data_IF_731140766720
#
_entry.id   IF_731140766720
#
_cell.length_a   1.000
_cell.length_b   1.000
_cell.length_c   1.000
_cell.angle_alpha   90.00
_cell.angle_beta   90.00
_cell.angle_gamma   90.00
#
_symmetry.space_group_name_H-M   'P 1'
#
loop_
_entity.id
_entity.type
_entity.pdbx_description
1 polymer ?
#
# COMPACT_ATOMS: atom_id res chain seq x y z
N UNK A 1 6.10 3.16 17.76
CA UNK A 1 5.54 4.11 16.70
C UNK A 1 5.47 3.49 14.95
N UNK A 2 5.28 2.32 15.10
CA UNK A 2 5.27 1.65 13.32
C UNK A 2 4.07 1.64 12.69
N UNK A 3 2.91 1.88 13.30
CA UNK A 3 1.32 2.16 13.22
C UNK A 3 1.40 3.20 12.23
N UNK A 4 1.98 4.48 12.53
CA UNK A 4 1.74 6.00 11.69
C UNK A 4 2.11 5.67 10.22
N UNK A 5 3.14 4.89 10.47
CA UNK A 5 3.92 5.19 8.92
C UNK A 5 2.98 3.97 7.80
N UNK A 6 2.53 3.47 8.28
CA UNK A 6 1.80 2.36 7.14
C UNK A 6 0.19 2.50 6.43
N UNK A 7 0.00 3.94 7.56
CA UNK A 7 -1.47 4.22 7.06
C UNK A 7 -1.17 5.91 6.61
N UNK A 8 -0.03 6.48 6.99
CA UNK A 8 0.77 7.77 6.15
C UNK A 8 0.20 7.84 4.34
N UNK A 9 -0.14 6.73 3.46
CA UNK A 9 -0.23 6.67 3.09
C UNK A 9 -1.62 6.48 1.95
N UNK A 10 -2.73 6.39 2.93
CA UNK A 10 -4.51 6.77 2.82
C UNK A 10 -4.30 8.18 2.87
N UNK A 11 -5.14 8.23 1.91
CA UNK A 11 -5.68 9.60 1.39
C UNK A 11 -7.13 9.90 1.89
N UNK A 12 -7.22 10.71 3.08
CA UNK A 12 -8.94 11.28 3.49
C UNK A 12 -10.03 10.34 3.04
N UNK A 13 -9.75 10.32 1.66
CA UNK A 13 -11.02 9.78 0.36
C UNK A 13 -11.11 8.52 1.13
N UNK A 14 -9.70 7.18 1.60
CA UNK A 14 -9.60 6.50 1.28
C UNK A 14 -10.19 5.89 2.92
N UNK A 15 -10.13 6.71 4.04
CA UNK A 15 -10.39 6.34 5.36
C UNK A 15 -12.21 6.81 5.31
N UNK A 16 -12.85 8.07 4.49
CA UNK A 16 -13.78 8.02 4.26
C UNK A 16 -14.69 6.76 3.52
N UNK A 17 -14.35 6.25 2.72
CA UNK A 17 -14.72 4.95 1.78
C UNK A 17 -14.16 3.74 3.26
N UNK A 18 -13.61 3.56 3.86
CA UNK A 18 -13.47 2.34 4.67
C UNK A 18 -14.86 2.84 5.73
N UNK A 19 -14.94 4.22 6.49
CA UNK A 19 -16.25 4.36 7.31
C UNK A 19 -17.59 4.06 6.65
N UNK A 20 -17.30 4.84 5.56
CA UNK A 20 -18.32 4.54 4.40
C UNK A 20 -19.20 2.79 4.53
N UNK A 21 -17.89 2.03 4.24
CA UNK A 21 -18.13 0.46 3.95
C UNK A 21 -18.88 0.16 5.32
N UNK A 22 -18.34 0.36 6.69
CA UNK A 22 -18.34 0.02 7.52
C UNK A 22 -19.89 0.61 7.94
N UNK A 23 -20.60 1.73 7.86
CA UNK A 23 -21.45 2.05 8.35
C UNK A 23 -22.83 1.04 7.40
N UNK A 24 -22.71 0.72 5.93
CA UNK A 24 -23.39 0.18 4.82
C UNK A 24 -23.43 -1.24 5.85
N UNK A 25 -22.14 -2.03 6.03
CA UNK A 25 -22.36 -3.03 6.90
C UNK A 25 -23.01 -3.19 8.32
N UNK A 26 -23.18 -2.43 8.92
CA UNK A 26 -23.37 -2.69 9.97
C UNK A 26 -25.07 -1.80 9.93
N UNK A 27 -25.62 -1.22 9.05
CA UNK A 27 -27.02 -0.84 8.96
C UNK A 27 -27.62 -2.38 8.65
N UNK A 28 -26.77 -2.91 7.36
CA UNK A 28 -27.51 -4.31 6.90
C UNK A 28 -27.20 -5.09 8.19
N UNK A 29 -26.49 -5.33 8.83
CA UNK A 29 -26.90 -6.08 9.85
C UNK A 29 -28.12 -5.67 11.04
N UNK A 30 -27.87 -4.70 11.19
CA UNK A 30 -28.98 -4.35 12.11
C UNK A 30 -30.50 -4.07 11.17
N UNK A 31 -30.84 -4.01 10.12
CA UNK A 31 -31.60 -4.50 9.25
C UNK A 31 -32.18 -5.88 9.64
N UNK A 32 -31.12 -6.69 9.31
CA UNK A 32 -31.63 -8.02 9.19
C UNK A 32 -31.90 -8.77 10.65
N UNK A 33 -30.88 -8.35 11.97
CA UNK A 33 -31.28 -9.16 12.95
C UNK A 33 -32.80 -8.24 13.44
N UNK A 34 -32.85 -6.70 13.40
CA UNK A 34 -34.44 -6.61 13.44
C UNK A 34 -35.62 -7.39 12.60
N UNK A 35 -35.52 -7.82 11.79
CA UNK A 35 -35.93 -8.45 10.70
C UNK A 35 -36.49 -9.94 11.43
N UNK A 36 -35.19 -10.55 11.86
CA UNK A 36 -35.12 -11.56 12.30
C UNK A 36 -36.18 -11.80 13.86
N UNK A 37 -35.73 -10.43 14.80
CA UNK A 37 -36.48 -10.58 16.28
C UNK A 37 -37.54 -10.44 15.91
N UNK A 38 -38.51 -9.82 14.72
CA UNK A 38 -39.74 -9.90 14.14
C UNK A 38 -40.04 -10.97 13.90
N UNK A 39 -39.45 -12.02 13.39
CA UNK A 39 -39.99 -13.47 12.42
C UNK A 39 -40.68 -14.40 13.49
N UNK A 40 -41.40 -15.45 13.50
CA UNK A 40 -42.03 -16.65 13.84
C UNK A 40 -40.64 -17.76 14.06
N UNK A 41 -40.80 -18.38 14.77
CA UNK A 41 -40.00 -19.29 15.26
C UNK A 41 -39.92 -20.37 13.91
N UNK A 42 -41.49 -20.37 13.30
CA UNK A 42 -41.64 -21.55 12.81
C UNK A 42 -41.08 -21.75 11.27
N UNK A 43 -41.13 -20.10 11.11
CA UNK A 43 -40.28 -19.51 9.27
C UNK A 43 -39.19 -19.63 9.72
N UNK A 44 -38.97 -19.45 8.07
CA UNK A 44 -36.97 -19.49 7.70
C UNK A 44 -36.37 -18.39 8.32
N UNK A 45 -34.88 -18.71 8.45
CA UNK A 45 -34.58 -17.22 9.06
C UNK A 45 -34.14 -16.15 8.33
N UNK A 46 -34.40 -15.45 8.09
CA UNK A 46 -34.21 -13.73 7.53
C UNK A 46 -32.63 -13.67 6.74
N UNK A 47 -31.86 -14.48 7.07
CA UNK A 47 -30.53 -14.66 6.39
C UNK A 47 -30.06 -15.80 6.45
N UNK A 48 -29.73 -16.10 5.31
CA UNK A 48 -29.16 -17.92 5.14
C UNK A 48 -27.67 -17.42 5.17
N UNK A 49 -26.69 -18.32 6.21
CA UNK A 49 -25.58 -18.47 5.86
C UNK A 49 -24.57 -17.94 4.78
N UNK A 50 -24.95 -18.34 3.62
CA UNK A 50 -24.52 -17.90 1.98
C UNK A 50 -24.64 -16.40 1.94
N UNK A 51 -25.83 -15.75 2.51
CA UNK A 51 -25.66 -14.25 2.82
C UNK A 51 -24.96 -13.79 3.59
N UNK A 52 -24.37 -13.60 4.79
CA UNK A 52 -23.63 -13.67 5.65
C UNK A 52 -22.25 -13.39 4.87
N UNK A 53 -21.97 -14.72 4.19
CA UNK A 53 -20.37 -15.27 3.39
C UNK A 53 -20.29 -14.38 2.64
N UNK A 54 -21.22 -13.99 1.80
CA UNK A 54 -21.38 -13.08 0.79
C UNK A 54 -21.25 -11.21 1.46
N UNK A 55 -21.90 -11.22 1.74
CA UNK A 55 -21.70 -10.17 2.75
C UNK A 55 -19.95 -9.80 3.10
N UNK A 56 -19.96 -10.65 3.74
CA UNK A 56 -18.56 -10.58 4.27
C UNK A 56 -16.95 -10.58 3.10
N UNK A 57 -17.56 -11.43 2.05
CA UNK A 57 -16.69 -10.76 0.97
C UNK A 57 -17.00 -9.88 0.40
N UNK A 58 -18.17 -9.23 0.23
CA UNK A 58 -18.65 -7.55 -0.64
C UNK A 58 -17.44 -6.78 0.47
N UNK A 59 -17.44 -7.11 2.13
CA UNK A 59 -16.48 -5.91 3.10
C UNK A 59 -15.20 -5.98 2.88
N UNK A 60 -14.92 -7.49 2.90
CA UNK A 60 -13.17 -7.58 2.44
C UNK A 60 -12.85 -7.51 1.22
N UNK A 61 -13.61 -7.62 -0.53
CA UNK A 61 -12.92 -6.95 -1.19
C UNK A 61 -13.40 -5.41 -1.11
N UNK A 62 -14.16 -4.69 -0.76
CA UNK A 62 -13.83 -3.12 -0.57
C UNK A 62 -12.58 -2.59 0.25
N UNK A 63 -12.82 -3.21 1.40
CA UNK A 63 -11.49 -2.70 2.43
C UNK A 63 -10.04 -3.44 2.02
N UNK A 64 -10.25 -4.64 1.52
CA UNK A 64 -8.83 -5.08 0.85
C UNK A 64 -7.66 -4.38 0.36
N UNK A 65 -8.13 -3.56 -0.93
CA UNK A 65 -7.31 -2.78 -1.72
C UNK A 65 -7.41 -1.27 -1.29
N UNK A 66 -8.05 -0.97 0.14
CA UNK A 66 -7.50 0.07 0.61
C UNK A 66 -5.91 0.07 1.61
N UNK A 67 -6.35 -1.54 2.60
CA UNK A 67 -5.41 -1.82 3.73
C UNK A 67 -4.25 -2.04 2.92
N UNK A 68 -4.04 -2.63 1.78
CA UNK A 68 -2.96 -3.48 1.33
C UNK A 68 -2.73 -2.39 0.06
N UNK A 69 -2.67 -1.28 -0.22
CA UNK A 69 -2.18 -0.57 -1.03
C UNK A 69 -0.45 -0.36 -0.45
N UNK A 70 -0.06 -0.87 -1.45
CA UNK A 70 1.29 -0.73 -1.73
C UNK A 70 2.08 0.69 -1.40
N UNK A 71 2.89 0.67 -0.56
CA UNK A 71 3.71 2.07 -0.31
C UNK A 71 4.50 2.63 -2.14
N UNK A 72 3.82 4.00 -2.18
CA UNK A 72 4.65 4.42 -3.42
C UNK A 72 5.96 3.85 -3.22
N UNK A 73 6.62 3.57 -4.69
CA UNK A 73 7.79 3.53 -4.77
C UNK A 73 8.68 4.92 -3.95
N UNK A 74 9.22 4.85 -3.24
CA UNK A 74 10.39 5.97 -3.20
C UNK A 74 10.87 6.72 -3.93
N UNK A 75 10.46 8.19 -4.54
CA UNK A 75 10.89 8.72 -5.75
C UNK A 75 12.71 8.16 -6.24
N UNK A 76 13.02 7.88 -7.45
CA UNK A 76 14.51 7.58 -7.49
C UNK A 76 14.85 8.94 -7.35
N UNK A 77 15.54 9.09 -6.28
CA UNK A 77 16.19 10.76 -6.02
C UNK A 77 17.55 10.19 -6.96
N UNK A 78 17.46 11.32 -7.69
CA UNK A 78 18.24 11.69 -9.48
C UNK A 78 19.90 11.11 -8.58
N UNK A 79 20.41 10.01 -8.86
CA UNK A 79 21.64 9.67 -8.65
C UNK A 79 22.14 11.20 -9.52
N UNK A 80 23.06 11.91 -8.65
CA UNK A 80 23.67 13.16 -9.76
C UNK A 80 24.42 12.67 -10.75
N UNK A 81 24.39 12.31 -12.25
CA UNK A 81 24.52 12.08 -13.04
C UNK A 81 26.22 12.64 -13.34
N UNK A 82 27.09 11.69 -12.95
CA UNK A 82 28.94 12.30 -13.10
C UNK A 82 29.14 12.25 -14.68
N UNK A 83 29.29 13.17 -15.33
CA UNK A 83 29.77 13.59 -16.31
C UNK A 83 30.77 12.95 -15.89
N UNK A 84 30.94 11.53 -16.81
CA UNK A 84 32.08 10.92 -17.50
C UNK A 84 31.67 11.05 -18.78
N UNK A 85 32.92 11.61 -19.44
CA UNK A 85 32.76 12.54 -21.09
C UNK A 85 33.31 10.38 -21.30
N UNK A 86 32.81 10.57 -22.35
CA UNK A 86 33.12 9.02 -23.35
C UNK A 86 34.91 9.08 -23.96
N UNK A 87 35.19 7.89 -23.49
CA UNK A 87 36.10 7.29 -24.95
C UNK A 87 37.80 7.92 -24.86
N UNK A 88 38.56 7.19 -24.66
CA UNK A 88 39.97 6.16 -25.53
C UNK A 88 40.26 5.25 -25.54
N UNK A 89 40.36 4.07 -25.56
CA UNK A 89 41.17 2.76 -25.48
C UNK A 89 42.32 3.09 -26.30
N UNK A 90 43.83 3.22 -26.12
CA UNK A 90 44.60 3.08 -26.77
C UNK A 90 46.24 3.48 -25.81
N UNK A 91 46.64 2.24 -25.30
CA UNK A 91 47.70 2.35 -24.29
C UNK A 91 48.90 2.38 -25.84
N UNK A 92 50.08 2.84 -26.00
CA UNK A 92 51.48 2.73 -25.22
C UNK A 92 52.44 3.71 -25.34
N UNK A 93 53.38 3.92 -24.01
CA UNK A 93 54.77 3.98 -24.49
C UNK A 93 55.47 4.74 -23.15
N UNK A 94 56.19 4.27 -22.68
CA UNK A 94 57.56 4.05 -21.80
C UNK A 94 58.13 5.57 -22.20
N UNK A 95 58.00 6.13 -20.91
CA UNK A 95 59.30 6.91 -20.55
C UNK A 95 59.68 7.58 -19.21
N UNK A 96 60.33 7.42 -18.46
CA UNK A 96 60.84 7.80 -17.05
C UNK A 96 61.82 8.88 -17.81
N UNK A 97 62.33 10.02 -16.56
CA UNK A 97 62.62 9.96 -15.43
C UNK A 97 62.58 10.86 -14.07
N UNK A 98 62.58 10.87 -13.44
CA UNK A 98 62.66 11.79 -12.58
C UNK A 98 63.55 13.24 -12.31
N UNK A 99 62.56 14.16 -11.36
CA UNK A 99 62.79 15.33 -11.44
C UNK A 99 62.53 15.61 -9.29
N UNK A 100 63.56 15.80 -8.66
CA UNK A 100 63.83 15.65 -7.12
C UNK A 100 63.06 17.00 -6.91
N UNK A 101 62.70 17.10 -5.48
CA UNK A 101 62.44 18.25 -4.13
C UNK A 101 61.77 17.79 -3.25
N UNK A 102 61.95 17.22 -1.87
CA UNK A 102 62.95 17.82 -1.02
C UNK A 102 61.81 18.18 0.06
N UNK A 103 63.06 17.63 1.13
CA UNK A 103 62.68 18.10 2.42
C UNK A 103 60.98 17.72 3.36
N UNK A 104 60.56 16.89 4.09
CA UNK A 104 61.18 17.08 5.66
C UNK A 104 61.08 15.72 6.47
#
# INVERSE_FOLDING_TARGET
>A
MQQEEQFSHWEEKDANDLVKAIEVSQKWYDDNINAQSRRALTDPPVVFVSQILSEKERFDNLVSPILNKPKPPAPELQKPSKTTNKNDPNVPNQNTPSEEMDVE
#
